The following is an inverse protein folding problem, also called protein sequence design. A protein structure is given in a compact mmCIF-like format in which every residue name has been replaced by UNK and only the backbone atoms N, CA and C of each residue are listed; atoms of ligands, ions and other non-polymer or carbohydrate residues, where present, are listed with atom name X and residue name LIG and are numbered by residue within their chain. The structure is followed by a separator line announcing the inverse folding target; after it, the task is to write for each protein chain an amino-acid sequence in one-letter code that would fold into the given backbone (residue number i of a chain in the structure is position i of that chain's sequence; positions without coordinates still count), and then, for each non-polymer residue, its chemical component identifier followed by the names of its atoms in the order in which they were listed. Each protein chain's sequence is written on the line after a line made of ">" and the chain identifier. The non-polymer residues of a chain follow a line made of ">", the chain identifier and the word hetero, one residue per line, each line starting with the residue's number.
data_IF_451007214574
#
_entry.id   IF_451007214574
#
_cell.length_a   1.000
_cell.length_b   1.000
_cell.length_c   1.000
_cell.angle_alpha   90.00
_cell.angle_beta   90.00
_cell.angle_gamma   90.00
#
_symmetry.space_group_name_H-M   'P 1'
#
loop_
_entity.id
_entity.type
_entity.pdbx_description
1 polymer ?
#
# COMPACT_ATOMS: atom_id res chain seq x y z
N UNK A 1 -3.53 24.61 38.43
CA UNK A 1 -3.91 24.88 36.94
C UNK A 1 -2.72 23.89 36.07
N UNK A 2 -3.25 22.45 35.93
CA UNK A 2 -2.20 21.81 35.29
C UNK A 2 -2.58 21.88 33.80
N UNK A 3 -1.55 22.30 33.31
CA UNK A 3 -1.46 21.75 32.11
C UNK A 3 -1.51 20.40 31.40
N UNK A 4 -2.68 20.40 30.78
CA UNK A 4 -2.82 19.12 30.28
C UNK A 4 -2.42 19.48 28.53
N UNK A 5 -0.81 18.78 28.75
CA UNK A 5 0.43 18.81 27.81
C UNK A 5 -0.47 17.40 26.87
N UNK A 6 -1.25 17.82 25.50
CA UNK A 6 -1.70 16.25 24.73
C UNK A 6 -0.32 15.82 24.32
N UNK A 7 -0.39 14.50 25.17
CA UNK A 7 0.55 13.68 25.24
C UNK A 7 0.65 12.70 23.37
N UNK A 8 1.14 13.32 22.71
CA UNK A 8 1.72 13.33 21.18
C UNK A 8 2.10 11.58 21.57
N UNK A 9 1.27 10.55 21.00
CA UNK A 9 1.59 9.12 19.87
C UNK A 9 2.63 8.82 19.30
N UNK A 10 2.91 8.03 18.87
CA UNK A 10 3.29 7.00 17.84
C UNK A 10 2.61 6.58 16.41
N UNK A 11 0.92 6.57 17.43
CA UNK A 11 0.34 6.72 16.34
C UNK A 11 0.21 7.98 15.56
N UNK A 12 -0.14 9.23 16.29
CA UNK A 12 -0.12 10.83 15.90
C UNK A 12 0.98 10.90 14.64
N UNK A 13 2.32 10.62 15.18
CA UNK A 13 3.76 10.83 14.69
C UNK A 13 3.66 9.61 13.10
N UNK A 14 3.03 8.88 13.34
CA UNK A 14 2.90 8.17 11.76
C UNK A 14 1.89 8.64 10.89
N UNK A 15 0.91 9.01 11.41
CA UNK A 15 -0.19 9.78 10.73
C UNK A 15 0.44 11.00 10.02
N UNK A 16 1.24 12.16 10.64
CA UNK A 16 1.53 13.27 10.36
C UNK A 16 2.51 13.09 9.20
N UNK A 17 3.38 12.10 9.33
CA UNK A 17 4.13 11.60 8.73
C UNK A 17 3.55 11.04 7.09
N UNK A 18 2.60 10.26 7.51
CA UNK A 18 2.10 9.90 6.18
C UNK A 18 1.05 11.04 5.26
N UNK A 19 0.44 11.71 6.17
CA UNK A 19 0.03 13.06 5.66
C UNK A 19 0.98 13.87 5.10
N UNK A 20 1.58 14.09 5.54
CA UNK A 20 3.05 14.79 4.60
C UNK A 20 3.54 14.18 3.49
N UNK A 21 3.14 12.47 3.13
CA UNK A 21 3.82 12.03 2.10
C UNK A 21 3.51 12.97 0.56
N UNK A 22 4.32 13.18 -0.18
CA UNK A 22 4.09 13.44 -1.59
C UNK A 22 2.27 12.41 -2.54
N UNK A 23 1.53 13.70 -3.26
CA UNK A 23 0.10 12.71 -3.56
C UNK A 23 1.00 11.44 -4.31
N UNK A 24 1.98 11.43 -5.28
CA UNK A 24 2.33 10.82 -6.01
C UNK A 24 3.02 9.50 -5.31
N UNK A 25 2.94 9.37 -3.60
CA UNK A 25 3.70 8.34 -3.15
C UNK A 25 2.74 6.94 -3.34
N UNK A 26 3.65 5.54 -3.71
CA UNK A 26 2.88 4.76 -3.46
C UNK A 26 1.91 4.36 -2.39
N UNK A 27 2.10 4.79 -0.84
CA UNK A 27 1.52 4.64 0.35
C UNK A 27 0.17 5.30 -0.24
N UNK A 28 0.28 6.41 -0.89
CA UNK A 28 -1.16 7.14 -1.06
C UNK A 28 -1.85 6.53 -2.12
N UNK A 29 -1.44 5.97 -3.00
CA UNK A 29 -2.13 4.60 -3.62
C UNK A 29 -3.08 3.62 -3.25
N UNK A 30 -2.18 2.91 -2.10
CA UNK A 30 -2.64 1.86 -1.32
C UNK A 30 -3.60 2.80 -0.24
N UNK A 31 -3.75 3.66 0.39
CA UNK A 31 -4.75 4.00 1.03
C UNK A 31 -5.84 4.49 0.22
N UNK A 32 -5.96 5.31 -1.07
CA UNK A 32 -6.61 5.64 -1.47
C UNK A 32 -7.96 4.61 -2.15
N UNK A 33 -6.82 2.71 -2.63
CA UNK A 33 -6.94 1.94 -2.83
C UNK A 33 -8.35 1.12 -1.64
N UNK A 34 -7.68 1.25 -0.39
CA UNK A 34 -8.45 1.26 0.64
C UNK A 34 -9.44 1.47 1.02
N UNK A 35 -9.38 3.01 0.95
CA UNK A 35 -10.41 3.88 1.11
C UNK A 35 -11.76 3.83 0.19
N UNK A 36 -11.71 3.18 -0.92
CA UNK A 36 -12.19 3.16 -2.28
C UNK A 36 -13.01 1.54 -1.57
N UNK A 37 -12.16 0.42 -1.13
CA UNK A 37 -12.74 -0.52 -0.78
C UNK A 37 -13.86 -0.45 0.48
N UNK A 38 -13.35 0.10 1.57
CA UNK A 38 -14.02 0.03 2.37
C UNK A 38 -15.29 1.48 2.35
N UNK A 39 -15.18 2.23 1.65
CA UNK A 39 -16.34 3.00 1.18
C UNK A 39 -17.41 2.56 -0.10
N UNK A 40 -17.00 0.92 -0.51
CA UNK A 40 -17.83 0.30 -1.12
C UNK A 40 -18.16 1.03 -2.40
N UNK A 41 -16.80 1.60 -2.83
CA UNK A 41 -17.53 2.36 -4.17
C UNK A 41 -17.24 0.95 -5.42
N UNK A 42 -17.97 1.24 -6.53
CA UNK A 42 -18.44 0.20 -7.45
C UNK A 42 -17.22 -0.09 -8.29
N UNK A 43 -17.50 -1.42 -8.77
CA UNK A 43 -16.00 -1.82 -9.02
C UNK A 43 -15.42 -1.41 -10.38
N UNK A 44 -16.35 -0.31 -11.27
CA UNK A 44 -15.75 0.36 -12.44
C UNK A 44 -14.36 1.64 -11.36
N UNK A 45 -14.73 2.25 -10.64
CA UNK A 45 -14.00 2.76 -9.78
C UNK A 45 -12.74 2.27 -9.50
N UNK A 46 -12.48 1.18 -8.80
CA UNK A 46 -11.97 0.13 -7.92
C UNK A 46 -10.79 -0.22 -9.43
N UNK A 47 -11.53 -0.36 -10.60
CA UNK A 47 -10.97 -0.26 -11.84
C UNK A 47 -9.80 -0.23 -12.01
N UNK A 48 -10.41 1.41 -11.60
CA UNK A 48 -9.03 2.10 -12.32
C UNK A 48 -7.86 2.27 -11.53
N UNK A 49 -7.91 1.55 -10.12
CA UNK A 49 -6.61 1.66 -9.11
C UNK A 49 -5.77 0.87 -9.27
N UNK A 50 -6.07 -0.60 -10.10
CA UNK A 50 -4.89 -1.46 -10.24
C UNK A 50 -5.04 -1.49 -11.66
N UNK A 51 -3.83 -2.56 -11.76
CA UNK A 51 -3.29 -2.67 -13.28
C UNK A 51 -4.32 -3.48 -14.28
N UNK A 52 -4.80 -3.05 -14.90
CA UNK A 52 -5.35 -3.64 -16.25
C UNK A 52 -5.26 -5.26 -16.49
N UNK A 53 -4.04 -5.51 -16.64
CA UNK A 53 -3.87 -7.11 -17.35
C UNK A 53 -4.03 -8.05 -15.80
N UNK A 54 -4.53 -7.46 -14.84
CA UNK A 54 -4.86 -8.64 -13.77
C UNK A 54 -6.65 -8.14 -13.07
N UNK A 55 -7.47 -7.25 -14.11
CA UNK A 55 -8.47 -7.58 -13.61
C UNK A 55 -9.73 -8.39 -13.29
N UNK A 56 -8.92 -9.51 -13.95
CA UNK A 56 -9.69 -11.14 -14.35
C UNK A 56 -9.97 -11.43 -12.58
N UNK A 57 -8.26 -11.59 -12.58
CA UNK A 57 -8.29 -12.13 -10.86
C UNK A 57 -8.52 -10.98 -9.69
N UNK A 58 -8.76 -9.58 -10.25
CA UNK A 58 -9.63 -9.23 -8.63
C UNK A 58 -11.33 -9.68 -9.01
N UNK A 59 -11.67 -9.82 -10.01
CA UNK A 59 -13.33 -10.27 -10.06
C UNK A 59 -13.81 -8.93 -9.88
N UNK A 60 -15.04 -8.85 -9.03
CA UNK A 60 -16.06 -7.79 -8.29
C UNK A 60 -15.57 -7.19 -7.25
N UNK A 61 -13.74 -7.51 -6.93
CA UNK A 61 -13.34 -6.79 -5.72
C UNK A 61 -13.75 -7.60 -4.16
N UNK A 62 -15.06 -8.16 -4.52
CA UNK A 62 -15.66 -8.69 -2.86
C UNK A 62 -14.78 -9.26 -2.12
N UNK A 63 -13.66 -10.35 -2.62
CA UNK A 63 -12.51 -11.43 -2.16
C UNK A 63 -11.42 -10.14 -1.22
N UNK A 64 -11.37 -8.64 -2.20
CA UNK A 64 -10.48 -7.80 -1.78
C UNK A 64 -11.36 -6.89 -0.56
N UNK A 65 -12.45 -6.34 -0.92
CA UNK A 65 -13.31 -6.23 0.54
C UNK A 65 -13.29 -6.79 1.63
N UNK A 66 -13.53 -8.10 1.23
CA UNK A 66 -13.57 -9.23 2.93
C UNK A 66 -12.21 -9.27 3.36
N UNK A 67 -11.02 -8.93 2.57
CA UNK A 67 -9.50 -9.62 3.45
C UNK A 67 -9.29 -8.08 4.00
N UNK A 68 -10.03 -6.83 3.51
CA UNK A 68 -9.75 -5.45 4.11
C UNK A 68 -10.99 -4.90 5.75
N UNK A 69 -11.68 -5.80 5.20
CA UNK A 69 -13.06 -6.10 6.56
C UNK A 69 -12.56 -7.08 7.32
N UNK A 70 -11.99 -7.74 7.29
CA UNK A 70 -12.05 -8.91 8.56
C UNK A 70 -10.86 -8.59 9.09
N UNK A 71 -9.54 -7.62 8.59
CA UNK A 71 -8.24 -7.20 9.54
C UNK A 71 -8.21 -5.89 9.65
N UNK A 72 -7.78 -5.39 10.85
CA UNK A 72 -7.46 -4.25 11.22
C UNK A 72 -6.07 -4.31 10.78
N UNK A 73 -5.74 -2.86 10.23
CA UNK A 73 -4.29 -2.77 9.50
C UNK A 73 -3.57 -1.58 9.61
N UNK A 74 -2.75 -0.99 9.69
CA UNK A 74 -2.22 0.51 9.21
C UNK A 74 -0.99 -0.19 8.00
N UNK A 75 -1.18 0.87 7.05
CA UNK A 75 -0.20 0.78 5.77
C UNK A 75 1.31 1.47 6.08
N UNK A 76 2.10 0.93 6.18
CA UNK A 76 3.82 1.59 6.00
C UNK A 76 3.72 2.88 5.93
N UNK A 77 4.39 3.83 6.41
CA UNK A 77 4.42 5.27 6.25
C UNK A 77 6.11 5.37 4.84
N UNK A 78 6.49 3.83 5.09
CA UNK A 78 7.34 3.79 4.27
C UNK A 78 7.16 2.66 2.49
N UNK A 79 7.82 3.32 1.46
CA UNK A 79 7.55 2.40 0.21
C UNK A 79 9.12 1.58 0.13
N UNK A 80 9.11 0.67 -0.09
CA UNK A 80 10.41 -0.28 -0.44
C UNK A 80 10.27 -0.35 -2.49
N UNK A 81 11.69 0.11 -2.54
CA UNK A 81 11.82 0.27 -4.27
C UNK A 81 12.53 -0.99 -4.73
N UNK A 82 12.04 -1.56 -5.99
CA UNK A 82 13.13 -2.77 -6.73
C UNK A 82 14.17 -2.27 -7.52
N UNK A 83 15.38 -1.89 -6.21
CA UNK A 83 16.72 -1.23 -6.80
C UNK A 83 17.34 -1.57 -8.63
N UNK A 84 16.54 -2.29 -9.27
CA UNK A 84 16.80 -2.94 -10.47
C UNK A 84 15.03 -2.67 -11.59
N UNK A 85 14.21 -1.98 -10.61
CA UNK A 85 13.00 -1.75 -11.60
C UNK A 85 12.44 -0.77 -10.51
N UNK A 86 12.87 0.39 -10.60
CA UNK A 86 12.20 1.56 -9.23
C UNK A 86 10.93 1.98 -9.65
N UNK A 87 10.31 1.55 -10.89
CA UNK A 87 8.62 1.52 -11.32
C UNK A 87 7.86 0.31 -10.52
N UNK A 88 8.97 -0.07 -9.71
CA UNK A 88 7.96 -1.26 -8.95
C UNK A 88 8.35 -0.82 -6.97
N UNK A 89 7.16 -0.56 -6.33
CA UNK A 89 7.34 -0.86 -4.88
C UNK A 89 6.42 -2.01 -4.43
N UNK A 90 7.02 -1.74 -3.10
CA UNK A 90 6.06 -3.00 -2.15
C UNK A 90 6.16 -1.70 -1.04
N UNK A 91 4.36 -2.18 -0.52
CA UNK A 91 4.14 -1.04 1.13
C UNK A 91 3.84 -2.66 1.99
N UNK A 92 4.24 -2.42 3.00
CA UNK A 92 4.04 -3.25 3.98
C UNK A 92 2.47 -3.13 4.51
N UNK A 93 1.77 -4.06 4.81
CA UNK A 93 0.41 -3.71 5.54
C UNK A 93 0.97 -4.74 6.69
N UNK A 94 0.76 -4.01 7.58
CA UNK A 94 1.08 -4.55 9.04
C UNK A 94 -0.23 -4.18 10.13
N UNK A 95 -0.71 -5.43 11.02
CA UNK A 95 -1.75 -5.52 12.23
C UNK A 95 -2.12 -4.13 12.52
N UNK A 96 -2.89 -3.67 12.40
CA UNK A 96 -3.29 -2.72 13.64
C UNK A 96 -3.62 -2.80 14.38
N UNK A 97 -2.73 -2.47 15.64
CA UNK A 97 -3.29 -3.01 17.67
C UNK A 97 -4.12 -2.25 18.27
N UNK A 98 -5.25 -1.55 18.00
CA UNK A 98 -6.33 -1.56 18.42
C UNK A 98 -7.31 -2.33 19.20
N UNK A 99 -6.48 -3.21 19.48
CA UNK A 99 -6.71 -4.35 21.18
C UNK A 99 -7.85 -5.54 20.18
N UNK A 100 -7.59 -6.34 19.96
CA UNK A 100 -8.80 -7.48 19.93
C UNK A 100 -7.89 -8.67 20.14
N UNK A 101 -8.40 -9.64 21.49
CA UNK A 101 -7.64 -10.51 22.07
C UNK A 101 -7.61 -11.98 21.23
N UNK A 102 -6.62 -12.37 20.48
CA UNK A 102 -6.33 -13.68 19.89
C UNK A 102 -5.64 -14.65 20.62
N UNK A 103 -5.88 -16.10 20.65
CA UNK A 103 -5.52 -17.06 21.44
C UNK A 103 -4.20 -18.05 20.57
N UNK A 104 -3.56 -17.00 19.15
CA UNK A 104 -2.73 -17.64 18.34
C UNK A 104 -1.73 -16.79 18.31
N UNK A 105 -0.38 -16.53 17.90
CA UNK A 105 0.44 -16.34 17.82
C UNK A 105 0.08 -15.33 16.16
N UNK A 106 0.22 -13.74 16.22
CA UNK A 106 0.05 -12.59 15.59
C UNK A 106 1.39 -12.54 14.75
N UNK A 107 1.41 -13.27 13.73
CA UNK A 107 2.62 -13.16 12.72
C UNK A 107 2.67 -11.99 12.24
N UNK A 108 4.03 -10.53 12.38
CA UNK A 108 4.39 -9.50 12.52
C UNK A 108 3.87 -8.60 10.89
N UNK A 109 3.13 -8.96 9.64
CA UNK A 109 2.79 -8.86 8.61
C UNK A 109 2.04 -9.43 8.05
N UNK A 110 1.12 -8.81 7.71
CA UNK A 110 -0.76 -8.86 6.99
C UNK A 110 0.10 -9.37 5.70
N UNK A 111 1.00 -8.60 5.07
CA UNK A 111 1.25 -9.07 3.56
C UNK A 111 2.05 -7.42 2.96
N UNK A 112 1.83 -7.97 1.74
CA UNK A 112 2.75 -6.66 0.94
C UNK A 112 1.64 -5.93 -0.18
N UNK A 113 1.41 -4.60 -0.93
CA UNK A 113 0.82 -4.42 -1.91
C UNK A 113 1.91 -4.53 -2.71
N UNK A 114 1.85 -4.88 -3.75
CA UNK A 114 2.77 -4.81 -4.81
C UNK A 114 2.05 -3.69 -6.12
N UNK A 115 2.78 -2.14 -6.05
CA UNK A 115 2.16 -1.69 -7.12
C UNK A 115 3.11 -1.36 -8.61
N UNK A 116 2.59 -0.68 -9.39
CA UNK A 116 3.80 -0.55 -10.27
C UNK A 116 3.32 1.12 -11.06
N UNK A 117 4.24 1.81 -11.40
CA UNK A 117 4.10 3.06 -11.54
C UNK A 117 3.86 2.76 -13.36
N UNK A 118 2.41 3.51 -13.50
CA UNK A 118 2.03 4.13 -14.82
C UNK A 118 1.66 5.01 -15.71
N UNK A 119 2.41 6.07 -15.33
CA UNK A 119 2.28 7.37 -15.68
C UNK A 119 1.30 7.58 -16.54
N UNK A 120 0.84 6.56 -17.62
CA UNK A 120 0.14 6.85 -18.43
C UNK A 120 -1.84 6.82 -18.35
N UNK A 121 -1.88 5.39 -17.39
CA UNK A 121 -3.13 5.64 -16.19
C UNK A 121 -3.32 6.21 -14.99
N UNK A 122 -2.01 7.23 -15.02
CA UNK A 122 -2.27 8.44 -14.12
C UNK A 122 -1.57 8.12 -12.64
N UNK A 123 -0.13 7.06 -12.88
CA UNK A 123 0.70 7.10 -11.62
C UNK A 123 0.54 5.61 -10.98
N UNK A 124 0.57 5.18 -9.57
CA UNK A 124 0.88 3.97 -9.31
C UNK A 124 -0.56 3.77 -9.37
N UNK A 125 -0.58 1.93 -9.53
CA UNK A 125 -1.61 0.89 -10.11
C UNK A 125 -1.07 -0.08 -8.68
N UNK A 126 -2.33 -0.96 -8.24
CA UNK A 126 -2.04 -2.20 -7.22
C UNK A 126 -1.69 -3.26 -8.36
N UNK A 127 -0.77 -4.52 -8.28
CA UNK A 127 -0.83 -5.17 -8.86
C UNK A 127 -1.41 -6.43 -8.14
N UNK A 128 -0.95 -6.50 -6.67
CA UNK A 128 -1.53 -7.90 -5.98
C UNK A 128 -1.37 -7.66 -4.25
N UNK A 129 -1.86 -8.16 -3.94
CA UNK A 129 -1.98 -7.94 -2.44
C UNK A 129 -1.11 -9.62 -2.34
N UNK A 130 -0.35 -9.65 -1.00
CA UNK A 130 -0.22 -10.84 -0.59
C UNK A 130 1.54 -11.28 -0.37
N UNK A 131 2.12 -12.11 -1.19
CA UNK A 131 3.23 -12.07 -1.51
C UNK A 131 3.86 -10.75 -2.49
N UNK A 132 5.18 -9.94 -2.18
CA UNK A 132 5.73 -9.62 -3.42
C UNK A 132 5.74 -10.24 -4.47
N UNK A 133 5.12 -9.38 -5.49
CA UNK A 133 5.31 -10.46 -7.22
C UNK A 133 7.05 -9.57 -7.68
N UNK A 134 7.59 -10.34 -8.19
CA UNK A 134 9.17 -9.94 -8.67
C UNK A 134 8.73 -9.25 -9.88
N UNK A 135 9.62 -8.54 -10.43
CA UNK A 135 9.50 -7.21 -11.50
C UNK A 135 9.42 -7.33 -12.76
N UNK A 136 9.72 -8.67 -12.92
CA UNK A 136 9.83 -9.39 -14.53
C UNK A 136 8.55 -9.87 -14.50
N UNK A 137 7.65 -10.19 -14.19
CA UNK A 137 6.11 -10.95 -13.71
C UNK A 137 4.93 -9.43 -13.90
N UNK A 138 5.62 -8.40 -13.67
CA UNK A 138 4.94 -7.27 -13.78
C UNK A 138 4.43 -6.25 -14.92
N UNK A 139 3.29 -5.97 -15.30
CA UNK A 139 3.18 -5.24 -16.61
C UNK A 139 3.98 -3.73 -16.09
N UNK A 140 4.63 -3.88 -16.45
CA UNK A 140 6.27 -2.43 -16.48
C UNK A 140 5.86 -1.65 -18.11
N UNK A 141 5.76 -0.05 -18.00
CA UNK A 141 5.72 0.58 -19.31
C UNK A 141 6.88 1.87 -19.06
N UNK A 142 7.15 1.84 -17.44
CA UNK A 142 8.11 3.38 -17.29
C UNK A 142 9.36 3.15 -17.67
N UNK A 143 10.02 3.79 -18.00
CA UNK A 143 11.65 3.70 -17.90
C UNK A 143 12.33 4.75 -16.77
N UNK A 144 13.26 4.12 -16.15
CA UNK A 144 14.31 4.59 -14.90
C UNK A 144 13.93 6.34 -14.82
N UNK A 145 13.97 7.30 -14.36
CA UNK A 145 13.93 8.61 -14.48
C UNK A 145 12.57 9.24 -14.54
N UNK A 146 11.20 8.75 -14.99
CA UNK A 146 10.36 8.86 -14.81
C UNK A 146 9.75 8.91 -13.60
N UNK A 147 9.91 8.03 -12.85
CA UNK A 147 9.48 7.57 -11.55
C UNK A 147 9.23 8.28 -10.06
N UNK A 148 8.60 9.20 -9.58
CA UNK A 148 8.70 9.98 -8.65
C UNK A 148 9.40 9.41 -7.22
N UNK A 149 10.49 9.86 -6.24
CA UNK A 149 11.21 9.40 -5.25
C UNK A 149 10.79 9.90 -3.98
N UNK A 150 9.94 9.47 -3.02
CA UNK A 150 10.15 10.48 -1.68
C UNK A 150 11.09 9.98 -0.88
N UNK A 151 11.94 11.01 0.29
CA UNK A 151 12.49 10.48 0.87
C UNK A 151 12.53 9.45 2.06
N UNK A 152 11.13 8.79 1.75
CA UNK A 152 10.76 7.53 2.82
C UNK A 152 10.98 6.31 1.94
N UNK A 153 11.20 6.56 0.59
CA UNK A 153 11.49 5.07 -0.05
C UNK A 153 12.65 4.63 0.24
N UNK A 154 12.64 3.30 0.02
CA UNK A 154 14.10 2.80 0.60
C UNK A 154 14.48 1.80 -0.80
N UNK A 155 15.83 1.15 -1.22
CA UNK A 155 15.99 0.57 -2.44
C UNK A 155 16.37 -0.94 -1.82
N UNK A 156 15.30 -2.07 -2.17
CA UNK A 156 15.46 -3.69 -2.01
C UNK A 156 15.45 -4.47 -3.05
N UNK A 157 16.37 -5.63 -2.20
CA UNK A 157 15.63 -6.64 -3.54
C UNK A 157 14.82 -7.75 -3.36
N UNK A 158 14.37 -8.04 -4.09
CA UNK A 158 12.92 -9.04 -3.82
C UNK A 158 13.31 -9.80 -2.36
N UNK A 159 14.24 -10.18 -2.21
CA UNK A 159 14.51 -10.86 -0.98
C UNK A 159 15.02 -10.57 0.08
N UNK A 160 14.54 -9.08 0.43
CA UNK A 160 14.58 -8.30 1.17
C UNK A 160 13.05 -7.58 1.12
N UNK A 161 12.58 -7.63 0.30
CA UNK A 161 11.13 -7.46 0.75
C UNK A 161 10.04 -8.14 0.90
#
# INVERSE_FOLDING_TARGET
>A
MTNSEGRWTDEDTARAVFEALPEDHPCRAVRQFSNSILAEEDATALAELVTPEVLDDWGDFSSARRYFFDQAFSISTRSLRHREATDVAYVKLVPDDGIYLSEKPRQDMIGWVTLVWRPELGGWKLHCIGQPAPPHLLPRTAVAGEVPMGDNDEEVTLEQA
#
